data_IF_441000321553
#
_entry.id   IF_441000321553
#
_cell.length_a   1.000
_cell.length_b   1.000
_cell.length_c   1.000
_cell.angle_alpha   90.00
_cell.angle_beta   90.00
_cell.angle_gamma   90.00
#
_symmetry.space_group_name_H-M   'P 1'
#
loop_
_entity.id
_entity.type
_entity.pdbx_description
1 polymer ?
#
# COMPACT_ATOMS: atom_id res chain seq x y z
N UNK A 1 37.11 66.81 -32.74
CA UNK A 1 37.58 65.35 -32.74
C UNK A 1 37.21 65.38 -31.44
N UNK A 2 36.54 63.94 -31.08
CA UNK A 2 36.30 64.12 -30.31
C UNK A 2 37.88 63.52 -29.11
N UNK A 3 37.99 63.54 -27.92
CA UNK A 3 39.06 62.61 -27.01
C UNK A 3 39.20 61.95 -26.20
N UNK A 4 39.32 60.54 -26.36
CA UNK A 4 38.70 59.77 -26.01
C UNK A 4 40.13 59.38 -24.59
N UNK A 5 41.01 60.26 -24.18
CA UNK A 5 41.50 60.03 -23.03
C UNK A 5 40.84 61.43 -22.19
N UNK A 6 39.92 62.06 -21.83
CA UNK A 6 39.12 62.91 -21.25
C UNK A 6 37.75 61.87 -21.04
N UNK A 7 37.50 61.20 -21.95
CA UNK A 7 36.46 60.39 -21.37
C UNK A 7 36.61 59.52 -20.99
N UNK A 8 37.79 58.76 -20.83
CA UNK A 8 37.98 57.94 -20.03
C UNK A 8 38.32 58.20 -18.38
N UNK A 9 38.97 59.07 -18.40
CA UNK A 9 38.89 60.33 -16.91
C UNK A 9 38.06 61.01 -16.33
N UNK A 10 37.05 61.15 -16.80
CA UNK A 10 35.80 61.95 -16.49
C UNK A 10 34.60 60.65 -15.58
N UNK A 11 34.45 61.76 -14.72
CA UNK A 11 33.55 60.75 -13.52
C UNK A 11 32.12 61.17 -13.98
N UNK A 12 31.25 60.41 -13.50
CA UNK A 12 29.90 60.69 -14.05
C UNK A 12 28.95 61.97 -13.66
N UNK A 13 28.11 62.29 -14.40
CA UNK A 13 28.02 63.50 -14.64
C UNK A 13 29.07 64.62 -15.19
N UNK A 14 30.44 64.80 -15.66
CA UNK A 14 31.17 65.54 -16.10
C UNK A 14 30.96 65.66 -17.56
N UNK A 15 31.23 67.07 -18.44
CA UNK A 15 30.78 67.80 -19.11
C UNK A 15 31.79 67.63 -20.38
N UNK A 16 32.10 66.59 -21.31
CA UNK A 16 33.20 66.97 -22.14
C UNK A 16 33.20 67.03 -23.85
N UNK A 17 33.35 68.13 -23.86
CA UNK A 17 33.53 68.62 -25.24
C UNK A 17 33.56 67.94 -26.30
N UNK A 18 32.72 66.99 -27.25
CA UNK A 18 33.11 66.00 -28.05
C UNK A 18 31.38 65.99 -28.88
N UNK A 19 31.46 65.09 -29.91
CA UNK A 19 30.16 64.63 -31.16
C UNK A 19 30.12 62.89 -30.63
N UNK A 20 28.39 63.07 -30.23
CA UNK A 20 28.09 61.81 -30.14
C UNK A 20 28.55 61.01 -31.26
N UNK A 21 28.76 61.24 -32.50
CA UNK A 21 28.74 60.39 -34.13
C UNK A 21 30.38 59.93 -33.50
N UNK A 22 31.48 60.62 -32.87
CA UNK A 22 32.75 60.16 -32.37
C UNK A 22 32.97 58.77 -31.71
N UNK A 23 31.77 58.31 -31.06
CA UNK A 23 32.01 57.51 -29.61
C UNK A 23 30.85 56.39 -30.55
N UNK A 24 31.28 55.36 -30.68
CA UNK A 24 31.01 53.92 -30.78
C UNK A 24 31.18 52.99 -29.91
N UNK A 25 30.57 52.36 -29.31
CA UNK A 25 30.72 51.00 -28.42
C UNK A 25 30.54 49.90 -29.63
N UNK A 26 31.28 48.90 -29.73
CA UNK A 26 31.74 47.17 -29.95
C UNK A 26 30.56 46.67 -29.79
N UNK A 27 29.45 46.59 -30.77
CA UNK A 27 28.12 45.80 -30.41
C UNK A 27 28.34 44.51 -30.93
N UNK A 28 28.12 43.05 -30.55
CA UNK A 28 28.63 41.89 -30.93
C UNK A 28 27.52 41.76 -31.75
N UNK A 29 26.23 42.40 -32.06
CA UNK A 29 25.28 41.71 -32.19
C UNK A 29 24.42 40.84 -32.80
N UNK A 30 25.01 39.62 -32.05
CA UNK A 30 24.63 38.10 -32.76
C UNK A 30 23.98 37.61 -31.50
N UNK A 31 22.65 38.41 -31.08
CA UNK A 31 21.46 38.16 -30.46
C UNK A 31 20.99 36.69 -31.08
N UNK A 32 20.45 37.17 -32.28
CA UNK A 32 19.99 35.70 -32.85
C UNK A 32 20.65 34.48 -32.81
N UNK A 33 21.97 34.68 -33.40
CA UNK A 33 22.60 33.10 -33.36
C UNK A 33 22.15 32.55 -31.48
N UNK A 34 22.74 33.67 -30.97
CA UNK A 34 22.70 33.17 -29.19
C UNK A 34 21.22 32.58 -29.16
N UNK A 35 20.58 32.77 -29.36
CA UNK A 35 18.80 32.61 -29.19
C UNK A 35 18.79 31.31 -29.57
N UNK A 36 19.62 31.01 -31.14
CA UNK A 36 19.47 29.59 -31.44
C UNK A 36 20.35 28.43 -30.84
N UNK A 37 21.78 29.00 -30.40
CA UNK A 37 22.54 28.15 -29.52
C UNK A 37 22.19 27.31 -28.51
N UNK A 38 21.19 28.61 -27.35
CA UNK A 38 20.34 28.59 -26.36
C UNK A 38 19.28 27.70 -26.46
N UNK A 39 18.32 27.96 -27.34
CA UNK A 39 17.32 26.67 -27.92
C UNK A 39 17.59 25.71 -27.71
N UNK A 40 18.77 24.97 -28.34
CA UNK A 40 19.34 23.59 -28.54
C UNK A 40 19.92 23.20 -27.29
N UNK A 41 20.76 23.89 -26.80
CA UNK A 41 21.05 23.43 -25.64
C UNK A 41 20.13 23.33 -24.40
N UNK A 42 19.01 24.26 -24.10
CA UNK A 42 18.28 24.19 -23.48
C UNK A 42 17.01 22.60 -23.84
N UNK A 43 16.81 22.23 -24.89
CA UNK A 43 16.29 21.20 -25.51
C UNK A 43 17.01 19.74 -25.30
N UNK A 44 18.47 20.07 -25.47
CA UNK A 44 19.20 19.01 -24.84
C UNK A 44 19.06 18.55 -23.23
N UNK A 45 19.24 19.82 -22.51
CA UNK A 45 19.74 20.03 -21.13
C UNK A 45 17.88 18.87 -20.45
N UNK A 46 17.07 19.35 -20.98
CA UNK A 46 15.73 19.20 -20.80
C UNK A 46 15.48 17.73 -21.10
N UNK A 47 16.44 17.08 -21.68
CA UNK A 47 16.11 15.04 -22.39
C UNK A 47 17.28 14.62 -21.61
N UNK A 48 18.26 14.73 -20.61
CA UNK A 48 18.96 15.12 -20.28
C UNK A 48 18.61 14.70 -18.56
N UNK A 49 18.02 15.61 -18.56
CA UNK A 49 16.91 16.31 -17.32
C UNK A 49 15.79 14.76 -17.03
N UNK A 50 15.67 14.14 -17.85
CA UNK A 50 14.71 12.89 -17.76
C UNK A 50 15.25 11.79 -17.96
N UNK A 51 16.37 11.62 -18.74
CA UNK A 51 17.55 10.39 -18.99
C UNK A 51 18.11 9.91 -17.70
N UNK A 52 17.96 11.56 -16.19
CA UNK A 52 19.00 11.10 -15.14
C UNK A 52 18.01 11.04 -14.15
N UNK A 53 16.53 11.24 -14.38
CA UNK A 53 15.80 11.21 -13.44
C UNK A 53 15.42 12.76 -12.96
N UNK A 54 15.55 13.53 -13.12
CA UNK A 54 15.67 14.89 -12.08
C UNK A 54 14.59 15.17 -12.09
N UNK A 55 13.85 15.70 -10.81
CA UNK A 55 12.59 16.14 -10.31
C UNK A 55 12.37 17.49 -11.13
N UNK A 56 13.12 17.96 -11.29
CA UNK A 56 13.02 19.36 -12.07
C UNK A 56 12.47 19.16 -13.88
N UNK A 57 12.86 18.21 -14.50
CA UNK A 57 12.50 17.67 -15.85
C UNK A 57 10.88 17.57 -15.50
N UNK A 58 9.90 17.98 -14.18
CA UNK A 58 8.50 17.99 -14.50
C UNK A 58 8.29 19.12 -14.66
N UNK A 59 8.69 20.16 -14.17
CA UNK A 59 8.31 21.45 -14.27
C UNK A 59 8.86 22.80 -15.23
N UNK A 60 8.22 22.39 -16.18
CA UNK A 60 8.33 23.23 -17.45
C UNK A 60 8.05 24.37 -17.12
N UNK A 61 9.41 25.52 -17.40
CA UNK A 61 9.32 26.91 -17.12
C UNK A 61 8.04 27.49 -18.19
N UNK A 62 6.94 28.28 -17.78
CA UNK A 62 6.40 29.31 -18.22
C UNK A 62 4.75 28.72 -18.24
N UNK A 63 4.31 27.53 -17.88
CA UNK A 63 3.04 26.81 -17.75
C UNK A 63 2.58 26.44 -16.10
N UNK A 64 1.70 26.45 -15.84
CA UNK A 64 1.04 26.05 -14.95
C UNK A 64 0.82 24.51 -15.44
N UNK A 65 1.91 24.20 -14.91
CA UNK A 65 1.25 22.58 -14.51
C UNK A 65 0.38 22.17 -13.75
N UNK A 66 -0.39 20.80 -14.47
CA UNK A 66 -1.40 20.41 -13.38
C UNK A 66 -0.99 19.39 -13.09
N UNK A 67 -1.69 18.75 -11.22
CA UNK A 67 -1.50 17.58 -10.27
C UNK A 67 -1.37 16.57 -11.33
N UNK A 68 -2.35 16.55 -12.66
CA UNK A 68 -2.70 14.99 -13.14
C UNK A 68 -1.12 14.74 -14.19
N UNK A 69 -0.63 15.69 -14.52
CA UNK A 69 0.66 15.68 -15.50
C UNK A 69 1.84 15.31 -14.46
N UNK A 70 2.16 15.91 -13.40
CA UNK A 70 3.14 15.94 -12.42
C UNK A 70 3.23 14.37 -11.73
N UNK A 71 1.93 13.84 -11.88
CA UNK A 71 1.59 12.24 -11.27
C UNK A 71 1.99 11.19 -12.48
N UNK A 72 1.50 11.48 -13.83
CA UNK A 72 1.70 11.27 -15.02
C UNK A 72 3.56 10.78 -15.05
N UNK A 73 4.18 11.79 -15.20
CA UNK A 73 5.29 12.34 -15.45
C UNK A 73 6.31 11.54 -14.39
N UNK A 74 6.01 11.79 -13.27
CA UNK A 74 6.55 10.75 -11.81
C UNK A 74 6.51 9.45 -12.23
N UNK A 75 5.41 8.46 -12.37
CA UNK A 75 5.17 7.70 -12.52
C UNK A 75 6.14 7.20 -13.77
N UNK A 76 6.53 7.47 -14.51
CA UNK A 76 7.20 7.37 -15.77
C UNK A 76 8.88 7.22 -15.30
N UNK A 77 9.20 8.45 -14.43
CA UNK A 77 10.47 7.86 -13.77
C UNK A 77 10.94 7.48 -12.56
N UNK A 78 9.03 6.59 -12.29
CA UNK A 78 9.32 5.50 -10.88
C UNK A 78 9.43 4.17 -12.09
N UNK A 79 9.26 4.06 -13.05
CA UNK A 79 8.83 3.03 -14.03
C UNK A 79 10.04 2.46 -14.59
N UNK A 80 10.70 4.02 -15.25
CA UNK A 80 12.57 3.67 -15.58
C UNK A 80 13.62 3.44 -14.45
N UNK A 81 13.33 4.24 -13.64
CA UNK A 81 14.12 3.36 -12.08
C UNK A 81 13.87 2.11 -11.66
N UNK A 82 12.71 1.73 -11.28
CA UNK A 82 11.98 0.62 -10.89
C UNK A 82 12.69 -0.69 -11.78
N UNK A 83 13.01 -0.02 -13.61
CA UNK A 83 13.52 -1.05 -14.03
C UNK A 83 15.29 -1.20 -13.65
N UNK A 84 15.40 -0.01 -13.74
CA UNK A 84 17.30 -0.13 -13.24
C UNK A 84 17.67 -0.71 -11.99
N UNK A 85 16.77 -0.56 -11.32
CA UNK A 85 16.69 -1.03 -9.69
C UNK A 85 16.40 -2.79 -9.97
N UNK A 86 15.61 -2.93 -10.28
CA UNK A 86 15.27 -4.45 -10.96
C UNK A 86 16.83 -5.29 -11.10
N UNK A 87 17.00 -4.56 -11.88
CA UNK A 87 18.06 -5.32 -12.88
C UNK A 87 19.42 -5.48 -11.69
N UNK A 88 20.01 -4.04 -10.89
CA UNK A 88 20.96 -3.80 -9.86
C UNK A 88 20.77 -4.57 -8.81
N UNK A 89 19.58 -5.33 -8.69
CA UNK A 89 18.93 -6.25 -7.08
C UNK A 89 19.46 -7.07 -7.56
N UNK A 90 19.51 -7.80 -8.82
CA UNK A 90 20.22 -9.18 -9.48
C UNK A 90 21.59 -9.08 -9.29
N UNK A 91 22.08 -8.14 -10.24
CA UNK A 91 23.45 -8.36 -10.73
C UNK A 91 24.30 -8.02 -9.62
N UNK A 92 24.06 -6.87 -8.92
CA UNK A 92 24.44 -6.31 -7.81
C UNK A 92 24.33 -6.55 -6.37
N UNK A 93 23.36 -6.38 -5.81
CA UNK A 93 22.81 -6.33 -4.35
C UNK A 93 22.76 -8.12 -4.19
N UNK A 94 22.33 -8.94 -5.01
CA UNK A 94 22.17 -10.27 -4.79
C UNK A 94 23.17 -10.96 -4.62
N UNK A 95 24.78 -10.77 -5.61
CA UNK A 95 25.86 -10.99 -5.38
C UNK A 95 26.65 -10.67 -4.14
N UNK A 96 26.48 -9.26 -4.04
CA UNK A 96 26.77 -9.12 -2.72
C UNK A 96 26.63 -9.29 -1.25
N UNK A 97 25.38 -9.69 -0.98
CA UNK A 97 24.67 -10.40 -0.16
C UNK A 97 25.12 -11.79 -0.11
N UNK A 98 25.60 -12.42 -1.01
CA UNK A 98 25.64 -14.13 -0.88
C UNK A 98 27.39 -13.96 -0.44
N UNK A 99 28.33 -12.74 -0.75
CA UNK A 99 29.76 -12.80 -0.12
C UNK A 99 29.61 -12.29 1.27
N UNK A 100 28.90 -11.28 1.63
CA UNK A 100 28.50 -11.50 2.62
C UNK A 100 28.54 -12.25 3.98
N UNK A 101 27.21 -12.81 3.42
CA UNK A 101 26.84 -14.14 4.02
C UNK A 101 27.87 -15.14 4.51
N UNK A 102 28.30 -15.19 3.35
CA UNK A 102 29.57 -16.77 3.23
C UNK A 102 30.82 -16.47 4.30
N UNK A 103 30.93 -14.79 4.25
CA UNK A 103 32.31 -14.17 5.31
C UNK A 103 32.03 -14.36 6.16
N UNK A 104 30.53 -13.85 6.76
CA UNK A 104 29.99 -13.38 7.93
C UNK A 104 30.25 -15.22 8.77
N UNK A 105 29.74 -15.81 8.33
CA UNK A 105 29.33 -17.27 8.24
C UNK A 105 30.92 -17.83 8.18
N UNK A 106 31.52 -17.82 7.35
CA UNK A 106 33.49 -18.08 7.61
C UNK A 106 34.20 -17.79 8.78
N UNK A 107 33.63 -16.43 9.51
CA UNK A 107 34.35 -15.83 10.85
C UNK A 107 33.32 -15.58 11.85
N UNK A 108 32.41 -16.64 11.89
CA UNK A 108 31.26 -17.13 12.85
C UNK A 108 30.77 -15.76 13.65
N UNK A 109 30.73 -14.59 13.04
CA UNK A 109 29.73 -13.57 13.43
C UNK A 109 28.67 -13.72 13.40
N UNK A 110 27.87 -14.80 11.96
CA UNK A 110 26.45 -15.09 13.04
C UNK A 110 26.71 -16.49 13.35
N UNK A 111 25.63 -16.64 14.68
CA UNK A 111 25.55 -18.02 15.37
C UNK A 111 25.44 -19.19 14.17
N UNK A 112 25.59 -20.50 14.81
CA UNK A 112 24.63 -21.91 13.97
C UNK A 112 23.52 -21.90 13.70
N UNK A 113 23.09 -21.11 12.56
CA UNK A 113 21.63 -21.10 12.04
C UNK A 113 21.19 -23.09 11.88
N UNK A 114 20.01 -23.35 12.29
CA UNK A 114 19.71 -24.71 11.76
C UNK A 114 19.84 -25.10 10.22
N UNK A 115 20.43 -26.66 10.42
CA UNK A 115 20.14 -26.72 8.83
C UNK A 115 19.28 -26.24 7.64
N UNK A 116 18.09 -25.75 8.07
CA UNK A 116 16.90 -25.57 7.13
C UNK A 116 17.30 -23.67 6.77
N UNK A 117 17.72 -23.19 7.54
CA UNK A 117 18.40 -21.84 7.38
C UNK A 117 19.87 -21.58 6.99
N UNK A 118 20.31 -22.68 6.69
CA UNK A 118 22.22 -22.23 5.82
C UNK A 118 22.15 -21.86 4.82
N UNK A 119 21.27 -22.23 3.76
CA UNK A 119 21.07 -21.97 2.66
C UNK A 119 19.73 -21.03 2.03
N UNK A 120 19.52 -19.58 2.56
CA UNK A 120 18.24 -18.99 2.96
C UNK A 120 17.77 -19.00 1.29
N UNK A 121 17.02 -19.16 0.37
CA UNK A 121 16.91 -17.96 -0.53
C UNK A 121 16.20 -16.22 -0.32
N UNK A 122 17.60 -15.38 -0.90
CA UNK A 122 17.44 -14.31 -0.26
C UNK A 122 16.85 -13.28 -1.89
N UNK A 123 15.49 -12.78 -0.85
CA UNK A 123 14.50 -12.22 -1.63
C UNK A 123 15.22 -10.57 -1.61
N UNK A 124 15.12 -9.85 -2.94
CA UNK A 124 16.06 -8.57 -2.73
C UNK A 124 15.12 -7.83 -4.04
N UNK A 125 15.20 -6.41 -4.00
CA UNK A 125 14.58 -5.87 -4.76
C UNK A 125 13.28 -5.19 -3.79
N UNK A 126 11.88 -4.97 -4.98
CA UNK A 126 10.48 -4.62 -4.65
C UNK A 126 9.60 -5.34 -3.80
N UNK A 127 10.07 -6.85 -4.04
CA UNK A 127 9.55 -7.79 -3.31
C UNK A 127 10.43 -8.24 -1.73
N UNK A 128 11.62 -7.46 -1.17
CA UNK A 128 11.88 -7.39 -0.23
C UNK A 128 11.18 -6.38 0.79
N UNK A 129 10.65 -4.86 0.07
CA UNK A 129 9.37 -4.33 0.70
C UNK A 129 7.97 -5.34 0.00
N UNK A 130 8.15 -6.28 0.18
CA UNK A 130 7.15 -6.94 -0.38
C UNK A 130 6.01 -6.90 0.87
N UNK A 131 5.84 -6.35 2.30
CA UNK A 131 5.43 -6.33 3.40
C UNK A 131 4.11 -5.30 3.11
N UNK A 132 4.39 -4.29 1.89
CA UNK A 132 3.54 -3.38 1.74
C UNK A 132 2.67 -4.12 0.53
N UNK A 133 2.92 -4.88 -0.33
CA UNK A 133 2.64 -5.06 -1.27
C UNK A 133 2.00 -6.89 -0.97
N UNK A 134 2.39 -7.34 0.28
CA UNK A 134 1.49 -8.52 0.85
C UNK A 134 -0.11 -8.45 1.41
N UNK A 135 0.11 -7.47 1.76
CA UNK A 135 -0.65 -6.71 2.46
C UNK A 135 -1.60 -5.67 1.65
N UNK A 136 -1.29 -5.63 0.61
CA UNK A 136 -2.63 -4.78 -0.21
C UNK A 136 -2.74 -5.84 -0.84
N UNK A 137 -2.33 -7.73 -1.38
CA UNK A 137 -3.04 -8.27 -1.67
C UNK A 137 -4.00 -8.64 -1.14
N UNK A 138 -3.92 -8.83 0.39
CA UNK A 138 -4.34 -9.66 1.91
C UNK A 138 -6.19 -8.48 1.50
N UNK A 139 -5.60 -7.01 1.41
CA UNK A 139 -6.58 -5.79 1.74
C UNK A 139 -7.49 -6.12 0.31
N UNK A 140 -7.03 -6.30 -0.52
CA UNK A 140 -8.03 -6.35 -1.83
C UNK A 140 -8.54 -7.82 -1.83
N UNK A 141 -8.04 -8.85 -1.44
CA UNK A 141 -8.76 -10.15 -1.13
C UNK A 141 -9.76 -10.02 -0.04
N UNK A 142 -9.44 -9.40 1.52
CA UNK A 142 -11.12 -9.01 2.26
C UNK A 142 -11.45 -8.02 1.20
N UNK A 143 -11.49 -6.99 0.69
CA UNK A 143 -12.41 -6.27 0.17
C UNK A 143 -13.31 -7.05 -1.23
N UNK A 144 -12.70 -7.59 -1.76
CA UNK A 144 -13.65 -8.59 -3.12
C UNK A 144 -14.54 -9.75 -1.91
N UNK A 145 -13.85 -10.47 -0.77
CA UNK A 145 -14.44 -11.41 0.03
C UNK A 145 -15.59 -10.84 0.30
N UNK A 146 -15.49 -9.23 0.97
CA UNK A 146 -16.53 -8.66 1.43
C UNK A 146 -17.74 -8.56 0.70
N UNK A 147 -17.38 -8.21 -0.33
CA UNK A 147 -18.51 -7.80 -2.00
C UNK A 147 -19.28 -9.35 -1.98
N UNK A 148 -18.51 -10.55 -1.88
CA UNK A 148 -19.17 -11.87 -2.15
C UNK A 148 -20.45 -11.90 -1.10
N UNK A 149 -20.27 -11.26 -0.17
CA UNK A 149 -21.71 -11.22 0.88
C UNK A 149 -22.74 -11.01 0.49
N UNK A 150 -23.08 -10.08 -0.16
CA UNK A 150 -23.85 -9.57 -0.95
C UNK A 150 -24.71 -10.87 -1.95
N UNK A 151 -24.24 -12.09 -2.09
CA UNK A 151 -24.62 -13.32 -3.15
C UNK A 151 -24.59 -14.43 -1.76
N UNK A 152 -24.55 -13.96 -0.65
CA UNK A 152 -24.40 -14.89 0.71
C UNK A 152 -26.39 -15.43 0.82
N UNK A 153 -26.99 -16.53 -0.09
CA UNK A 153 -28.02 -17.39 -0.07
C UNK A 153 -28.60 -17.44 -1.14
N UNK A 154 -27.50 -17.69 -2.27
CA UNK A 154 -27.47 -17.53 -3.79
C UNK A 154 -27.39 -19.54 -3.90
N UNK A 155 -28.35 -20.13 -3.51
CA UNK A 155 -27.84 -22.07 -4.03
C UNK A 155 -27.59 -22.29 -5.66
N UNK A 156 -27.52 -21.54 -6.21
CA UNK A 156 -26.49 -21.96 -7.57
C UNK A 156 -24.98 -21.38 -7.07
N UNK A 157 -24.83 -20.82 -6.66
CA UNK A 157 -23.17 -20.62 -6.47
C UNK A 157 -22.64 -20.76 -5.36
N UNK A 158 -21.30 -21.48 -5.93
CA UNK A 158 -20.04 -22.46 -4.72
C UNK A 158 -18.93 -21.05 -4.16
N UNK A 159 -19.96 -20.58 -3.19
CA UNK A 159 -18.73 -19.37 -2.71
C UNK A 159 -17.62 -19.61 -2.17
N UNK A 160 -17.21 -20.65 -1.97
CA UNK A 160 -15.79 -21.57 -1.47
C UNK A 160 -15.14 -21.63 -2.55
N UNK A 161 -15.38 -22.24 -3.88
CA UNK A 161 -14.70 -21.97 -5.15
C UNK A 161 -14.43 -20.91 -5.06
N UNK A 162 -15.54 -19.73 -5.38
CA UNK A 162 -15.16 -18.69 -5.40
C UNK A 162 -14.41 -17.85 -4.82
N UNK A 163 -14.03 -17.64 -3.62
CA UNK A 163 -13.26 -17.30 -2.48
C UNK A 163 -11.72 -17.99 -2.98
N UNK A 164 -11.61 -19.11 -3.21
CA UNK A 164 -10.40 -19.64 -3.38
C UNK A 164 -10.02 -19.11 -5.01
N UNK A 165 -10.65 -18.96 -5.97
CA UNK A 165 -10.54 -18.61 -7.30
C UNK A 165 -9.72 -16.75 -7.29
N UNK A 166 -10.84 -16.67 -6.25
CA UNK A 166 -10.25 -15.07 -6.13
C UNK A 166 -8.70 -14.91 -5.40
N UNK A 167 -8.55 -15.83 -4.53
CA UNK A 167 -7.17 -15.73 -3.95
C UNK A 167 -6.20 -15.87 -4.29
N UNK A 168 -6.49 -16.86 -5.49
CA UNK A 168 -5.39 -17.39 -6.36
C UNK A 168 -5.21 -16.39 -7.44
N UNK A 169 -6.19 -15.62 -8.15
CA UNK A 169 -6.14 -14.93 -8.93
C UNK A 169 -4.91 -13.41 -8.58
N UNK A 170 -5.48 -13.41 -6.94
CA UNK A 170 -4.32 -12.36 -6.28
C UNK A 170 -3.18 -12.50 -6.01
N UNK A 171 -3.28 -13.88 -6.37
CA UNK A 171 -1.30 -14.40 -5.91
C UNK A 171 -1.27 -14.25 -4.45
N UNK A 172 -2.19 -14.92 -3.98
CA UNK A 172 -1.90 -15.28 -2.34
C UNK A 172 -1.80 -16.65 -2.21
N UNK A 173 -1.00 -17.17 -1.15
CA UNK A 173 -0.96 -18.74 -0.86
C UNK A 173 -2.09 -18.93 0.15
N UNK A 174 -2.94 -19.74 -0.45
CA UNK A 174 -4.34 -19.90 0.49
C UNK A 174 -3.57 -21.55 0.73
N UNK A 175 -2.92 -21.61 1.45
CA UNK A 175 -2.48 -22.58 2.44
C UNK A 175 -3.35 -22.65 4.00
N UNK A 176 -4.15 -22.54 4.54
CA UNK A 176 -4.45 -22.45 5.80
C UNK A 176 -5.37 -21.70 5.82
N UNK A 177 -5.69 -20.79 5.05
CA UNK A 177 -6.75 -19.82 4.58
C UNK A 177 -7.83 -19.65 4.54
N UNK A 178 -8.55 -20.77 4.31
CA UNK A 178 -10.04 -21.68 3.84
C UNK A 178 -10.10 -23.01 4.89
N UNK A 179 -10.76 -22.13 6.14
CA UNK A 179 -11.49 -23.65 6.69
C UNK A 179 -11.35 -25.05 6.13
N UNK A 180 -11.02 -26.19 6.35
CA UNK A 180 -10.83 -27.46 5.67
C UNK A 180 -12.41 -27.52 5.94
N UNK A 181 -13.04 -28.89 5.46
CA UNK A 181 -14.13 -29.46 5.56
C UNK A 181 -14.31 -30.15 7.09
N UNK A 182 -13.52 -30.52 7.86
CA UNK A 182 -13.62 -31.30 9.16
C UNK A 182 -13.69 -29.87 10.30
N UNK A 183 -12.93 -28.80 9.58
CA UNK A 183 -12.81 -27.75 10.50
C UNK A 183 -14.17 -26.78 10.96
N UNK A 184 -15.03 -26.81 9.51
CA UNK A 184 -16.00 -26.09 9.54
C UNK A 184 -17.09 -27.34 9.61
N UNK A 185 -17.03 -28.78 9.73
CA UNK A 185 -18.49 -29.46 10.28
C UNK A 185 -18.08 -29.11 11.75
N UNK A 186 -16.99 -29.13 12.48
CA UNK A 186 -16.26 -29.05 13.85
C UNK A 186 -16.40 -27.65 14.42
N UNK A 187 -17.28 -26.93 13.75
CA UNK A 187 -17.38 -24.81 14.26
C UNK A 187 -18.93 -25.17 14.21
N UNK A 188 -19.43 -25.83 13.08
CA UNK A 188 -21.06 -26.04 12.96
C UNK A 188 -21.40 -27.20 14.06
N UNK A 189 -20.76 -27.94 14.40
CA UNK A 189 -21.30 -28.90 15.25
C UNK A 189 -21.03 -27.91 16.86
N UNK A 190 -19.70 -27.16 17.39
CA UNK A 190 -19.72 -26.23 18.22
C UNK A 190 -20.82 -25.34 18.19
N UNK A 191 -21.48 -24.53 17.30
CA UNK A 191 -21.95 -23.49 17.33
C UNK A 191 -23.85 -24.00 17.32
N UNK A 192 -23.94 -25.17 17.22
CA UNK A 192 -25.50 -25.71 17.24
C UNK A 192 -25.21 -26.46 18.69
N UNK A 193 -24.34 -27.02 19.31
CA UNK A 193 -24.32 -27.05 20.77
C UNK A 193 -24.48 -25.92 21.63
N UNK A 194 -24.07 -24.79 20.85
CA UNK A 194 -23.80 -23.34 21.94
C UNK A 194 -25.27 -22.67 21.91
N UNK A 195 -25.79 -22.84 20.69
CA UNK A 195 -27.19 -22.37 20.11
C UNK A 195 -28.46 -23.27 21.37
N UNK A 196 -28.12 -24.88 21.20
CA UNK A 196 -28.72 -25.58 22.04
C UNK A 196 -28.73 -25.90 23.13
N UNK A 197 -27.35 -25.11 23.39
CA UNK A 197 -27.73 -24.98 25.42
C UNK A 197 -28.52 -23.84 25.92
N UNK A 198 -28.27 -22.20 24.93
CA UNK A 198 -28.98 -21.23 25.27
C UNK A 198 -30.23 -21.36 25.09
N UNK A 199 -30.87 -21.92 24.03
CA UNK A 199 -32.46 -22.12 23.42
C UNK A 199 -32.80 -23.29 24.55
N UNK A 200 -32.01 -24.25 25.04
CA UNK A 200 -32.06 -24.89 26.25
C UNK A 200 -32.14 -24.28 27.49
N UNK A 201 -31.36 -23.77 27.86
CA UNK A 201 -31.45 -22.51 28.89
C UNK A 201 -32.59 -22.06 28.92
N UNK A 202 -32.93 -21.08 28.21
CA UNK A 202 -34.45 -20.42 27.47
C UNK A 202 -35.76 -21.12 27.63
N UNK A 203 -35.47 -22.32 27.40
CA UNK A 203 -36.88 -23.06 27.52
C UNK A 203 -36.87 -23.84 28.88
N UNK A 204 -35.59 -24.65 29.83
CA UNK A 204 -35.78 -24.36 30.93
C UNK A 204 -36.01 -23.27 31.81
N UNK A 205 -35.86 -22.23 31.55
CA UNK A 205 -36.12 -20.91 32.43
C UNK A 205 -37.95 -20.65 32.42
N UNK A 206 -38.30 -20.84 30.95
CA UNK A 206 -39.99 -20.76 31.09
C UNK A 206 -40.85 -22.16 31.77
N UNK A 207 -40.08 -23.13 31.52
CA UNK A 207 -40.47 -24.29 31.88
C UNK A 207 -40.62 -24.18 33.56
N UNK A 208 -39.97 -23.75 34.15
CA UNK A 208 -39.61 -23.64 35.48
C UNK A 208 -40.34 -22.48 36.18
N UNK A 209 -40.63 -21.31 35.52
CA UNK A 209 -41.48 -20.34 35.51
C UNK A 209 -43.16 -20.86 35.41
N UNK A 210 -43.31 -21.68 34.84
CA UNK A 210 -44.85 -22.44 34.57
C UNK A 210 -44.82 -22.97 35.85
N UNK A 211 -44.04 -23.94 36.10
CA UNK A 211 -43.83 -24.85 37.38
C UNK A 211 -44.15 -24.20 38.85
N UNK A 212 -43.00 -23.16 39.01
CA UNK A 212 -43.13 -22.21 40.20
C UNK A 212 -44.99 -21.58 40.13
N UNK A 213 -45.25 -21.45 39.32
CA UNK A 213 -46.96 -20.95 39.06
C UNK A 213 -48.14 -21.21 39.29
N UNK A 214 -47.91 -22.87 39.17
CA UNK A 214 -48.77 -24.21 39.16
C UNK A 214 -49.74 -25.10 40.65
N UNK A 215 -48.88 -24.33 41.22
CA UNK A 215 -48.95 -25.27 42.86
C UNK A 215 -49.07 -24.32 44.36
N UNK A 216 -50.04 -23.28 44.54
CA UNK A 216 -50.54 -23.64 45.95
C UNK A 216 -52.45 -24.44 45.90
N UNK A 217 -52.64 -23.94 44.65
CA UNK A 217 -53.94 -24.05 44.83
C UNK A 217 -54.48 -25.55 44.58
N UNK A 218 -54.11 -26.34 43.88
CA UNK A 218 -54.22 -27.93 43.69
C UNK A 218 -54.07 -28.65 44.83
N UNK A 219 -53.41 -28.43 46.27
CA UNK A 219 -53.54 -28.82 47.33
C UNK A 219 -54.15 -28.18 48.68
N UNK A 220 -55.49 -27.22 48.22
CA UNK A 220 -56.18 -26.68 49.30
C UNK A 220 -57.65 -27.46 48.42
N UNK A 221 -57.89 -27.55 46.99
CA UNK A 221 -58.98 -28.31 46.47
C UNK A 221 -59.04 -29.92 46.99
N UNK A 222 -58.13 -30.51 47.16
CA UNK A 222 -57.83 -31.73 47.83
C UNK A 222 -58.71 -31.60 49.46
N UNK A 223 -58.44 -30.78 50.08
CA UNK A 223 -58.55 -30.72 51.40
C UNK A 223 -60.08 -30.59 52.07
N UNK A 224 -61.07 -30.01 50.82
CA UNK A 224 -61.94 -29.46 51.08
C UNK A 224 -63.01 -30.94 50.40
N UNK A 225 -62.83 -31.68 49.69
CA UNK A 225 -63.52 -32.86 49.53
C UNK A 225 -63.18 -34.12 50.45
N UNK A 226 -63.13 -34.29 51.38
CA UNK A 226 -63.22 -34.69 52.53
C UNK A 226 -63.88 -34.37 53.62
N UNK A 227 -65.02 -34.13 53.65
CA UNK A 227 -65.89 -33.62 55.18
C UNK A 227 -66.65 -34.93 55.42
N UNK A 228 -66.20 -35.45 56.99
CA UNK A 228 -66.37 -35.94 57.73
C UNK A 228 -66.30 -35.90 59.03
N UNK A 229 -66.34 -35.76 60.47
CA UNK A 229 -67.61 -35.73 61.19
C UNK A 229 -67.33 -35.27 62.68
N UNK A 230 -67.66 -34.88 63.33
CA UNK A 230 -67.10 -34.75 64.53
C UNK A 230 -68.16 -35.14 65.55
N UNK A 231 -67.81 -36.10 66.53
CA UNK A 231 -67.84 -37.38 67.48
C UNK A 231 -67.30 -37.40 68.07
N UNK A 232 -67.80 -36.57 69.90
CA UNK A 232 -67.41 -36.95 70.92
C UNK A 232 -65.93 -36.69 71.76
#
# INVERSE_FOLDING_TARGET
ITQVRRLTAAQSGAFIPGRKQDIEFLQLEKSGDFTVAKNVSDTIEARLSYAFMLNSAVQRTGERVTAEEIRYVASELEDTLGGVYSILSQELQLPLVRVLLKQLQATQQIPELPKEAVEPTISTGLEAIGRGQDLDKLERCIAAWSALKALEGDDDLNLANLKLRIANAIGLDTAGMLLTQEEKNALMAQQGAQIATQQGAAALGQGMAAQATASPEAMAQAADSVGMQPGM
#
